data_IF_841839381203
#
_entry.id   IF_841839381203
#
_cell.length_a   1.000
_cell.length_b   1.000
_cell.length_c   1.000
_cell.angle_alpha   90.00
_cell.angle_beta   90.00
_cell.angle_gamma   90.00
#
_symmetry.space_group_name_H-M   'P 1'
#
loop_
_entity.id
_entity.type
_entity.pdbx_description
1 polymer ?
#
# COMPACT_ATOMS: atom_id res chain seq x y z
N UNK A 1 24.55 3.41 -23.52
CA UNK A 1 24.27 3.37 -23.34
C UNK A 1 23.91 3.24 -22.66
N UNK A 2 23.99 3.27 -22.39
CA UNK A 2 23.70 3.15 -22.03
C UNK A 2 23.05 3.47 -20.90
N UNK A 3 23.20 2.90 -21.02
CA UNK A 3 22.45 3.14 -20.01
C UNK A 3 21.80 3.10 -19.62
N UNK A 4 22.30 3.40 -19.70
CA UNK A 4 21.67 3.09 -19.41
C UNK A 4 21.47 1.92 -18.99
N UNK A 5 21.67 1.61 -18.95
CA UNK A 5 21.13 0.42 -18.31
C UNK A 5 20.86 0.79 -16.74
N UNK A 6 22.06 0.57 -15.95
CA UNK A 6 22.05 0.53 -14.67
C UNK A 6 20.69 1.48 -14.05
N UNK A 7 20.43 2.36 -14.78
CA UNK A 7 18.90 2.99 -14.47
C UNK A 7 18.10 2.25 -14.47
N UNK A 8 17.96 1.00 -15.38
CA UNK A 8 17.28 -0.03 -15.35
C UNK A 8 16.96 -0.31 -13.78
N UNK A 9 17.43 -0.71 -13.03
CA UNK A 9 17.32 -1.44 -11.80
C UNK A 9 16.80 -0.35 -10.81
N UNK A 10 17.65 0.90 -11.25
CA UNK A 10 17.05 1.58 -10.12
C UNK A 10 15.26 1.71 -10.38
N UNK A 11 15.21 1.42 -11.80
CA UNK A 11 13.87 1.97 -12.34
C UNK A 11 13.02 0.32 -11.47
N UNK A 12 12.92 0.31 -10.59
CA UNK A 12 11.95 -0.95 -10.05
C UNK A 12 10.79 0.33 -9.26
N UNK A 13 9.81 0.46 -10.01
CA UNK A 13 8.79 1.16 -10.09
C UNK A 13 8.03 0.61 -8.56
N UNK A 14 7.82 1.28 -7.59
CA UNK A 14 6.84 1.40 -5.94
C UNK A 14 5.64 1.98 -6.24
N UNK A 15 5.80 3.47 -7.07
CA UNK A 15 4.47 4.17 -7.40
C UNK A 15 3.47 2.80 -8.16
N UNK A 16 2.35 2.98 -7.44
CA UNK A 16 0.95 2.51 -7.82
C UNK A 16 -0.07 2.46 -7.20
N UNK A 17 -0.90 1.64 -7.23
CA UNK A 17 -2.12 1.07 -6.88
C UNK A 17 -2.51 -0.65 -6.02
N UNK A 18 -2.46 -0.19 -4.89
CA UNK A 18 -2.24 -1.20 -4.28
C UNK A 18 -3.78 -1.97 -3.61
N UNK A 19 -4.09 -3.16 -3.49
CA UNK A 19 -5.34 -3.26 -2.87
C UNK A 19 -5.25 -4.81 -2.00
N UNK A 20 -6.32 -4.53 -0.51
CA UNK A 20 -6.26 -5.51 -0.17
C UNK A 20 -7.71 -5.73 -0.09
N UNK A 21 -8.32 -6.63 -0.27
CA UNK A 21 -9.79 -7.46 0.63
C UNK A 21 -9.73 -8.05 1.60
N UNK A 22 -10.55 -7.86 2.80
CA UNK A 22 -10.84 -8.70 3.79
C UNK A 22 -12.19 -8.67 4.46
N UNK A 23 -12.64 -10.13 4.69
CA UNK A 23 -13.93 -10.08 5.62
C UNK A 23 -13.96 -10.89 6.63
N UNK A 24 -14.88 -10.63 7.27
CA UNK A 24 -14.93 -11.54 8.73
C UNK A 24 -16.80 -11.18 8.91
N UNK A 25 -16.82 -12.07 9.97
CA UNK A 25 -18.20 -12.41 10.29
C UNK A 25 -19.10 -10.67 10.69
N UNK A 26 -18.40 -9.88 10.99
CA UNK A 26 -18.89 -8.22 11.36
C UNK A 26 -18.43 -7.44 10.35
N UNK A 27 -17.41 -7.82 9.13
CA UNK A 27 -17.37 -6.45 8.51
C UNK A 27 -16.98 -6.92 6.92
N UNK A 28 -17.14 -6.10 6.11
CA UNK A 28 -16.32 -6.50 4.66
C UNK A 28 -15.78 -5.15 4.28
N UNK A 29 -14.20 -5.53 4.14
CA UNK A 29 -13.55 -4.52 3.95
C UNK A 29 -12.74 -4.16 3.11
N UNK A 30 -12.13 -3.21 2.28
CA UNK A 30 -11.56 -2.99 0.88
C UNK A 30 -10.70 -2.04 1.29
N UNK A 31 -9.24 -2.14 1.43
CA UNK A 31 -7.81 -1.40 1.74
C UNK A 31 -7.42 -1.12 0.34
N UNK A 32 -6.94 0.18 0.09
CA UNK A 32 -5.98 0.63 -0.64
C UNK A 32 -5.07 1.28 -0.54
N UNK A 33 -3.77 1.65 -1.41
CA UNK A 33 -3.01 1.72 -0.65
C UNK A 33 -2.29 2.74 -1.88
N UNK A 34 -2.22 3.83 -2.37
CA UNK A 34 -1.41 4.52 -3.12
C UNK A 34 -0.16 5.00 -3.07
N UNK A 35 0.61 4.19 -3.61
CA UNK A 35 1.94 4.76 -3.35
C UNK A 35 2.44 5.46 -3.96
N UNK A 36 3.23 7.09 -4.26
CA UNK A 36 3.28 8.32 -4.79
C UNK A 36 4.65 8.61 -4.28
N UNK A 37 5.73 8.66 -5.57
CA UNK A 37 7.37 8.95 -5.33
C UNK A 37 7.58 10.62 -5.18
N UNK A 38 7.65 11.03 -4.55
CA UNK A 38 7.70 12.15 -4.69
C UNK A 38 9.05 13.21 -4.95
N UNK A 39 10.12 13.14 -4.34
CA UNK A 39 11.34 12.98 -4.86
C UNK A 39 13.10 11.95 -4.53
N UNK A 40 13.56 12.11 -4.53
CA UNK A 40 14.77 10.90 -3.97
C UNK A 40 14.16 9.48 -3.21
N UNK A 41 14.40 9.53 -2.48
CA UNK A 41 14.08 8.53 -1.40
C UNK A 41 12.50 8.98 -0.58
N UNK A 42 11.86 9.93 -1.55
CA UNK A 42 10.69 10.09 -0.33
C UNK A 42 9.76 9.70 -1.12
N UNK A 43 8.86 9.24 -0.91
CA UNK A 43 7.34 8.83 -1.11
C UNK A 43 6.35 9.54 -0.08
N UNK A 44 4.98 9.14 -0.80
CA UNK A 44 3.79 10.19 -0.22
C UNK A 44 2.50 8.67 -0.32
N UNK A 45 1.97 8.29 0.45
CA UNK A 45 1.23 7.17 0.64
C UNK A 45 -0.11 8.04 0.97
N UNK A 46 -1.45 7.56 0.42
CA UNK A 46 -2.36 7.74 0.29
C UNK A 46 -3.75 6.42 0.69
N UNK A 47 -3.67 6.30 1.64
CA UNK A 47 -4.12 5.31 1.83
C UNK A 47 -5.79 5.51 2.01
N UNK A 48 -6.43 4.50 1.49
CA UNK A 48 -8.34 4.69 1.48
C UNK A 48 -8.99 3.16 2.19
N UNK A 49 -9.43 3.29 3.10
CA UNK A 49 -10.66 2.41 3.59
C UNK A 49 -11.99 2.43 3.50
N UNK A 50 -12.31 0.95 2.89
CA UNK A 50 -13.37 1.16 2.67
C UNK A 50 -14.58 -0.31 3.65
N UNK A 51 -15.28 0.45 4.15
CA UNK A 51 -15.65 -1.03 5.29
C UNK A 51 -17.42 -0.97 5.21
N UNK A 52 -18.00 -2.47 6.04
CA UNK A 52 -19.32 -2.25 6.00
C UNK A 52 -19.69 -2.90 7.16
N UNK A 53 -19.97 -2.61 8.01
CA UNK A 53 -20.76 -3.13 9.60
C UNK A 53 -21.51 -3.93 9.05
N UNK A 54 -21.42 -5.10 9.63
CA UNK A 54 -22.37 -6.41 9.02
C UNK A 54 -23.46 -5.91 10.40
N UNK A 55 -24.69 -6.35 10.40
CA UNK A 55 -25.90 -6.33 11.31
C UNK A 55 -25.74 -7.46 11.70
N UNK A 56 -26.79 -8.00 12.76
CA UNK A 56 -26.94 -9.16 13.03
C UNK A 56 -27.47 -10.69 12.38
N UNK A 57 -28.01 -9.96 11.22
CA UNK A 57 -28.32 -10.73 10.23
C UNK A 57 -27.13 -10.84 9.14
N UNK A 58 -26.17 -10.70 9.45
CA UNK A 58 -25.07 -10.45 8.62
C UNK A 58 -25.03 -9.53 7.17
N UNK A 59 -26.06 -8.59 7.28
CA UNK A 59 -26.64 -7.72 6.04
C UNK A 59 -25.57 -6.83 6.09
N UNK A 60 -25.22 -5.95 5.20
CA UNK A 60 -23.98 -4.66 4.82
C UNK A 60 -24.62 -3.74 5.62
N UNK A 61 -24.48 -3.24 6.10
CA UNK A 61 -24.94 -1.45 6.75
C UNK A 61 -24.03 -0.22 6.05
N UNK A 62 -24.42 0.92 6.58
CA UNK A 62 -23.91 1.99 5.73
C UNK A 62 -22.57 1.56 5.46
N UNK A 63 -21.88 2.09 4.40
CA UNK A 63 -20.24 2.05 3.76
C UNK A 63 -19.50 3.18 4.81
N UNK A 64 -18.56 3.51 5.23
CA UNK A 64 -17.67 3.90 5.88
C UNK A 64 -16.21 4.22 5.30
N UNK A 65 -15.93 5.15 4.94
CA UNK A 65 -14.94 5.48 4.18
C UNK A 65 -13.67 6.95 4.97
N UNK A 66 -12.94 5.78 5.05
CA UNK A 66 -11.54 6.52 5.64
C UNK A 66 -10.21 6.53 5.07
N UNK A 67 -9.64 8.16 5.08
CA UNK A 67 -8.43 8.41 4.40
C UNK A 67 -7.42 8.93 4.79
N UNK A 68 -6.13 8.38 5.15
CA UNK A 68 -5.26 8.61 5.54
C UNK A 68 -4.26 8.82 4.69
N UNK A 69 -2.88 10.05 5.10
CA UNK A 69 -1.73 10.43 4.04
C UNK A 69 -0.59 10.27 5.08
N UNK A 70 0.25 9.39 4.86
CA UNK A 70 1.63 9.03 5.16
C UNK A 70 2.81 9.46 4.06
N UNK A 71 3.66 10.42 4.98
CA UNK A 71 5.01 10.44 4.08
C UNK A 71 6.03 9.06 4.78
N UNK A 72 6.36 8.37 3.73
CA UNK A 72 7.39 7.83 3.91
C UNK A 72 8.96 7.91 3.06
N UNK A 73 9.58 6.98 3.92
CA UNK A 73 11.48 7.05 3.27
C UNK A 73 11.62 5.82 2.84
N UNK A 74 12.41 5.85 1.50
CA UNK A 74 12.73 4.19 1.12
C UNK A 74 14.27 3.49 1.94
N UNK A 75 14.11 2.96 2.11
CA UNK A 75 15.56 2.51 2.41
C UNK A 75 16.14 1.13 1.01
N UNK A 76 16.52 1.56 0.75
CA UNK A 76 17.46 1.11 -0.68
C UNK A 76 18.37 -0.20 -0.26
N UNK A 77 18.72 -0.31 1.09
CA UNK A 77 19.48 -1.58 1.21
C UNK A 77 18.45 -2.68 1.78
N UNK A 78 17.46 -2.45 2.37
CA UNK A 78 16.73 -3.30 3.07
C UNK A 78 15.80 -3.52 2.04
N UNK A 79 15.08 -2.89 0.88
CA UNK A 79 13.96 -3.00 0.28
C UNK A 79 12.55 -2.46 1.09
N UNK A 80 12.82 -1.75 1.81
CA UNK A 80 11.75 -1.58 2.68
C UNK A 80 11.24 0.04 2.92
N UNK A 81 10.16 0.47 2.88
CA UNK A 81 9.78 1.51 3.67
C UNK A 81 9.35 1.96 4.46
N UNK A 82 9.42 3.25 5.28
CA UNK A 82 9.01 3.66 6.68
C UNK A 82 8.36 5.09 6.69
N UNK A 83 6.72 4.45 7.17
CA UNK A 83 5.70 5.39 7.03
C UNK A 83 6.14 6.38 8.47
N UNK A 84 6.32 7.67 8.57
CA UNK A 84 6.31 8.25 9.08
C UNK A 84 5.29 8.75 10.63
N UNK A 85 3.78 8.32 10.27
CA UNK A 85 2.89 8.35 11.13
C UNK A 85 2.57 7.51 12.37
N UNK A 86 3.38 6.46 12.74
CA UNK A 86 3.41 5.26 13.17
C UNK A 86 4.49 4.43 13.13
N UNK A 87 4.96 4.76 12.53
CA UNK A 87 6.60 4.21 12.03
C UNK A 87 6.67 3.01 11.46
N UNK A 88 4.93 2.47 10.67
CA UNK A 88 5.07 0.99 9.79
C UNK A 88 5.91 1.15 8.92
N UNK A 89 6.72 -0.43 9.06
CA UNK A 89 7.65 -0.68 7.51
C UNK A 89 6.88 -1.97 6.63
N UNK A 90 7.17 -0.85 5.29
CA UNK A 90 6.52 -1.38 4.15
C UNK A 90 7.28 -2.23 3.33
N UNK A 91 6.99 -3.34 2.70
CA UNK A 91 8.24 -4.18 2.02
C UNK A 91 7.74 -4.30 0.41
N UNK A 92 8.11 -4.58 -0.55
CA UNK A 92 8.00 -4.76 -1.20
C UNK A 92 8.30 -6.15 -2.39
N UNK A 93 7.45 -6.66 -2.51
CA UNK A 93 7.67 -7.67 -4.09
C UNK A 93 7.53 -7.19 -5.20
N UNK A 94 8.67 -6.63 -6.37
CA UNK A 94 8.05 -6.21 -6.92
C UNK A 94 7.66 -7.16 -8.42
N UNK A 95 8.41 -8.25 -8.07
CA UNK A 95 8.26 -9.30 -9.26
C UNK A 95 6.74 -9.88 -9.47
N UNK A 96 6.65 -10.25 -8.32
CA UNK A 96 4.61 -10.60 -7.54
C UNK A 96 4.03 -9.39 -7.70
N UNK A 97 4.38 -8.21 -7.63
CA UNK A 97 3.19 -7.25 -7.38
C UNK A 97 2.71 -6.82 -6.32
N UNK A 98 3.80 -7.02 -5.15
CA UNK A 98 3.10 -7.00 -3.61
C UNK A 98 3.63 -6.19 -2.63
N UNK A 99 2.69 -5.79 -1.71
CA UNK A 99 3.18 -4.33 -0.98
C UNK A 99 2.83 -5.28 0.26
N UNK A 100 3.51 -5.15 1.58
CA UNK A 100 3.41 -5.80 2.41
C UNK A 100 2.85 -4.59 3.89
N UNK A 101 2.14 -4.25 4.36
CA UNK A 101 2.27 -3.21 5.47
C UNK A 101 2.28 -4.00 6.74
N UNK A 102 3.05 -4.28 7.44
CA UNK A 102 3.17 -5.35 8.41
C UNK A 102 2.43 -6.62 8.49
N UNK A 103 1.52 -6.95 8.72
CA UNK A 103 1.35 -8.54 8.42
C UNK A 103 -0.36 -8.63 7.04
N UNK A 104 -0.40 -7.84 6.38
CA UNK A 104 -1.55 -7.37 5.27
C UNK A 104 -0.61 -6.93 4.05
N UNK A 105 -1.46 -8.27 3.23
CA UNK A 105 -1.01 -8.23 1.81
C UNK A 105 -1.51 -7.18 1.01
N UNK A 106 -0.89 -6.35 0.28
CA UNK A 106 -1.59 -5.86 -0.87
C UNK A 106 -1.49 -6.16 -2.42
N UNK A 107 -2.17 -6.41 -3.37
CA UNK A 107 -1.74 -6.83 -4.68
C UNK A 107 -1.75 -5.29 -5.26
N UNK A 108 -1.07 -5.27 -6.25
CA UNK A 108 -0.90 -4.13 -6.98
C UNK A 108 -1.86 -4.73 -8.67
N UNK A 109 -2.66 -3.19 -8.47
CA UNK A 109 -3.62 -3.56 -9.84
C UNK A 109 -3.08 -2.75 -10.96
N UNK A 110 -2.43 -1.60 -10.92
CA UNK A 110 -1.63 -0.86 -11.99
C UNK A 110 -0.40 -0.15 -11.66
#
# INVERSE_FOLDING_TARGET
>A
MLFCAGCLKSGVELNGTYVNHAASEFSIADDTLVVEHVSGLDYLIHRRTGYFLLDDAGKPGKRVLEKEEWKAVYDEGSGTMTENRKGRMISFDSDKGILKLENSLFQRIN
#
